data_IF_948567483529
#
_entry.id   IF_948567483529
#
_cell.length_a   1.000
_cell.length_b   1.000
_cell.length_c   1.000
_cell.angle_alpha   90.00
_cell.angle_beta   90.00
_cell.angle_gamma   90.00
#
_symmetry.space_group_name_H-M   'P 1'
#
loop_
_entity.id
_entity.type
_entity.pdbx_description
1 polymer ?
#
# COMPACT_ATOMS: atom_id res chain seq x y z
N UNK A 1 39.75 -5.92 11.04
CA UNK A 1 39.03 -4.99 9.76
C UNK A 1 37.52 -5.67 9.67
N UNK A 2 36.35 -5.59 10.32
CA UNK A 2 34.85 -5.83 10.01
C UNK A 2 35.14 -5.68 8.50
N UNK A 3 34.48 -6.30 7.83
CA UNK A 3 33.94 -6.10 6.52
C UNK A 3 32.88 -5.23 6.71
N UNK A 4 32.93 -4.49 5.34
CA UNK A 4 31.63 -3.57 4.99
C UNK A 4 30.68 -4.37 4.38
N UNK A 5 29.76 -5.06 5.05
CA UNK A 5 28.54 -5.70 4.64
C UNK A 5 28.03 -4.90 3.28
N UNK A 6 28.05 -4.98 2.35
CA UNK A 6 27.41 -3.92 1.56
C UNK A 6 25.79 -3.80 1.72
N UNK A 7 25.29 -3.48 1.97
CA UNK A 7 23.60 -2.96 2.63
C UNK A 7 23.25 -3.21 1.43
N UNK A 8 22.86 -4.01 0.89
CA UNK A 8 21.54 -3.91 -0.90
C UNK A 8 20.53 -2.99 -0.08
N UNK A 9 20.43 -1.96 -0.69
CA UNK A 9 19.87 -1.24 -0.39
C UNK A 9 18.17 -1.61 -0.93
N UNK A 10 17.60 -1.69 0.59
CA UNK A 10 15.99 -2.00 0.40
C UNK A 10 15.15 -0.86 -0.70
N UNK A 11 14.15 -1.49 -1.27
CA UNK A 11 12.69 -0.11 -1.82
C UNK A 11 12.27 0.74 -0.52
N UNK A 12 13.05 1.84 -1.10
CA UNK A 12 11.58 3.21 -0.45
C UNK A 12 10.65 3.26 -0.67
N UNK A 13 9.48 2.76 0.11
CA UNK A 13 8.07 3.18 -0.50
C UNK A 13 7.41 3.99 0.21
N UNK A 14 6.93 4.95 -0.58
CA UNK A 14 6.07 5.86 0.05
C UNK A 14 4.40 5.74 -0.51
N UNK A 15 3.71 6.49 0.56
CA UNK A 15 2.35 6.32 0.44
C UNK A 15 1.15 6.87 -0.59
N UNK A 16 0.12 5.63 -0.63
CA UNK A 16 -0.35 6.01 -2.02
C UNK A 16 -0.73 7.37 -1.95
N UNK A 17 -1.40 7.60 -3.71
CA UNK A 17 -1.45 9.06 -4.53
C UNK A 17 -0.10 9.59 -2.98
N UNK A 18 0.80 9.41 -2.71
CA UNK A 18 1.63 10.48 -2.10
C UNK A 18 2.07 11.33 -2.65
N UNK A 19 2.27 11.63 -3.88
CA UNK A 19 2.75 12.48 -5.14
C UNK A 19 1.21 13.73 -5.50
N UNK A 20 0.21 13.38 -5.46
CA UNK A 20 -0.72 13.90 -6.02
C UNK A 20 -1.67 14.68 -4.54
N UNK A 21 -1.67 13.61 -3.76
CA UNK A 21 -2.93 14.11 -2.36
C UNK A 21 -4.14 12.62 -2.84
N UNK A 22 -4.13 12.23 -1.69
CA UNK A 22 -5.56 11.81 -1.99
C UNK A 22 -7.04 12.00 -1.41
N UNK A 23 -7.56 12.37 -0.23
CA UNK A 23 -8.79 12.14 0.34
C UNK A 23 -9.58 13.48 -0.87
N UNK A 24 -8.88 14.41 -0.79
CA UNK A 24 -9.47 15.81 -1.45
C UNK A 24 -10.17 15.41 -2.71
N UNK A 25 -9.30 14.64 -3.73
CA UNK A 25 -9.64 13.68 -5.22
C UNK A 25 -10.68 13.57 -5.28
N UNK A 26 -11.94 13.49 -4.49
CA UNK A 26 -13.34 12.88 -4.43
C UNK A 26 -14.22 14.33 -4.49
N UNK A 27 -13.49 15.76 -4.23
CA UNK A 27 -14.44 17.01 -4.22
C UNK A 27 -13.70 17.32 -5.84
N UNK A 28 -12.77 17.13 -6.62
CA UNK A 28 -12.61 17.62 -7.74
C UNK A 28 -13.33 17.16 -8.63
N UNK A 29 -13.11 18.44 -9.87
CA UNK A 29 -13.80 18.50 -11.04
C UNK A 29 -13.16 17.85 -12.21
N UNK A 30 -14.16 16.84 -12.88
CA UNK A 30 -13.12 16.25 -14.24
C UNK A 30 -11.46 16.82 -14.47
N UNK A 31 -12.23 18.29 -15.25
CA UNK A 31 -11.03 18.93 -15.19
C UNK A 31 -10.11 19.33 -14.22
N UNK A 32 -10.72 19.45 -13.27
CA UNK A 32 -8.99 19.84 -11.93
C UNK A 32 -8.07 18.25 -12.12
N UNK A 33 -8.66 17.03 -12.00
CA UNK A 33 -8.63 15.74 -11.85
C UNK A 33 -7.62 15.76 -12.77
N UNK A 34 -7.86 15.93 -14.17
CA UNK A 34 -7.17 16.34 -15.57
C UNK A 34 -5.70 16.64 -15.55
N UNK A 35 -6.26 18.27 -15.02
CA UNK A 35 -4.92 18.92 -14.36
C UNK A 35 -3.35 18.54 -13.54
N UNK A 36 -4.12 17.37 -12.63
CA UNK A 36 -3.39 16.90 -11.69
C UNK A 36 -2.58 15.30 -11.70
N UNK A 37 -3.78 14.75 -12.91
CA UNK A 37 -2.89 13.62 -13.34
C UNK A 37 -1.73 13.88 -14.34
N UNK A 38 -1.07 12.83 -14.05
CA UNK A 38 -0.03 12.42 -15.19
C UNK A 38 0.03 11.40 -15.98
N UNK A 39 0.28 11.01 -16.91
CA UNK A 39 1.21 10.28 -18.03
C UNK A 39 1.83 9.12 -17.65
N UNK A 40 1.65 8.20 -17.17
CA UNK A 40 2.85 7.11 -16.26
C UNK A 40 2.87 5.82 -17.37
N UNK A 41 4.25 5.71 -17.85
CA UNK A 41 5.75 6.30 -16.85
C UNK A 41 6.31 7.35 -17.65
N UNK A 42 5.56 8.11 -18.75
CA UNK A 42 6.22 9.13 -18.87
C UNK A 42 6.23 10.76 -18.84
N UNK A 43 5.17 10.99 -17.50
CA UNK A 43 5.07 11.99 -16.42
C UNK A 43 6.00 12.11 -15.55
N UNK A 44 6.36 13.83 -15.00
CA UNK A 44 7.30 14.32 -14.76
C UNK A 44 7.36 13.76 -13.08
N UNK A 45 6.69 13.05 -12.89
CA UNK A 45 7.08 12.90 -11.60
C UNK A 45 7.90 11.43 -11.61
N UNK A 46 7.64 10.91 -12.84
CA UNK A 46 7.90 9.62 -13.01
C UNK A 46 9.77 9.53 -13.83
N UNK A 47 9.44 10.25 -14.36
CA UNK A 47 10.81 10.99 -15.21
C UNK A 47 12.00 11.59 -13.74
N UNK A 48 11.37 12.04 -13.00
CA UNK A 48 11.78 12.58 -11.59
C UNK A 48 12.52 11.38 -10.44
N UNK A 49 11.32 10.33 -10.33
CA UNK A 49 11.45 9.30 -9.86
C UNK A 49 12.85 8.49 -9.93
N UNK A 50 12.84 8.33 -11.31
CA UNK A 50 13.71 7.40 -11.78
C UNK A 50 15.23 7.68 -11.55
N UNK A 51 15.40 8.90 -11.91
CA UNK A 51 16.48 10.18 -12.28
C UNK A 51 17.02 9.81 -10.67
N UNK A 52 16.19 10.33 -9.48
CA UNK A 52 16.47 9.76 -8.39
C UNK A 52 17.18 8.28 -7.96
N UNK A 53 16.28 7.07 -8.46
CA UNK A 53 16.67 6.15 -8.31
C UNK A 53 17.84 5.48 -8.70
N UNK A 54 18.28 5.97 -9.98
CA UNK A 54 19.54 5.86 -10.58
C UNK A 54 20.37 6.41 -9.93
N UNK A 55 20.36 7.55 -9.59
CA UNK A 55 21.50 8.27 -8.94
C UNK A 55 21.82 7.82 -7.96
N UNK A 56 20.89 7.32 -6.69
CA UNK A 56 21.05 6.64 -5.25
C UNK A 56 21.62 5.32 -5.29
N UNK A 57 21.31 4.74 -6.59
CA UNK A 57 21.46 3.24 -7.04
C UNK A 57 20.21 2.48 -5.55
N UNK A 58 19.07 3.34 -5.27
CA UNK A 58 17.85 2.76 -4.52
C UNK A 58 16.78 2.31 -5.67
N UNK A 59 15.72 1.66 -5.22
CA UNK A 59 14.58 1.14 -5.86
C UNK A 59 13.29 2.60 -5.01
N UNK A 60 12.72 2.94 -5.53
CA UNK A 60 11.87 3.69 -5.22
C UNK A 60 10.36 3.69 -5.38
N UNK A 61 9.23 3.84 -4.49
CA UNK A 61 7.80 4.06 -5.20
C UNK A 61 6.86 4.78 -4.81
N UNK A 62 6.67 5.29 -5.11
CA UNK A 62 5.45 6.25 -4.96
C UNK A 62 3.93 6.00 -5.57
N UNK A 63 3.12 6.53 -4.91
CA UNK A 63 1.69 6.80 -5.16
C UNK A 63 1.44 8.38 -6.04
N UNK A 64 0.30 8.19 -6.89
CA UNK A 64 0.16 9.00 -7.87
C UNK A 64 -1.34 9.13 -8.44
N UNK A 65 -1.87 9.94 -9.19
CA UNK A 65 -3.14 10.06 -10.57
C UNK A 65 -2.59 10.16 -11.43
N UNK A 66 -2.78 8.50 -12.47
CA UNK A 66 -2.27 8.35 -13.59
C UNK A 66 -3.64 9.07 -14.85
N UNK A 67 -3.17 9.97 -15.88
CA UNK A 67 -4.12 10.18 -16.84
C UNK A 67 -3.40 9.06 -18.13
N UNK A 68 -4.17 8.15 -18.29
CA UNK A 68 -4.62 7.44 -19.63
C UNK A 68 -4.88 7.86 -20.95
N UNK A 69 -4.93 9.01 -20.71
CA UNK A 69 -5.96 9.52 -22.01
C UNK A 69 -7.09 9.69 -22.23
N UNK A 70 -7.61 10.28 -22.93
CA UNK A 70 -9.37 10.42 -23.34
C UNK A 70 -10.28 10.66 -21.97
N UNK A 71 -9.21 11.30 -20.87
CA UNK A 71 -10.46 11.81 -19.72
C UNK A 71 -10.28 10.13 -18.72
N UNK A 72 -9.50 9.05 -19.05
CA UNK A 72 -9.32 8.30 -17.89
C UNK A 72 -8.26 8.44 -17.01
N UNK A 73 -8.66 7.78 -16.08
CA UNK A 73 -7.64 8.39 -14.99
C UNK A 73 -7.69 6.86 -14.12
N UNK A 74 -6.68 6.78 -13.32
CA UNK A 74 -6.22 5.40 -12.50
C UNK A 74 -5.76 5.85 -11.20
N UNK A 75 -5.44 5.22 -10.12
CA UNK A 75 -5.04 5.97 -8.61
C UNK A 75 -4.21 4.88 -9.08
N UNK A 76 -2.68 4.79 -9.39
CA UNK A 76 -1.46 4.19 -9.70
C UNK A 76 0.03 4.26 -8.63
N UNK A 77 0.36 3.47 -8.32
CA UNK A 77 1.85 3.28 -7.20
C UNK A 77 2.77 3.02 -8.66
N UNK A 78 3.70 3.73 -8.90
CA UNK A 78 5.18 3.63 -9.91
C UNK A 78 6.19 3.13 -8.70
N UNK A 79 6.86 2.17 -9.35
CA UNK A 79 8.33 1.92 -8.82
C UNK A 79 9.59 2.27 -9.43
N UNK A 80 10.49 2.89 -9.24
CA UNK A 80 11.71 3.18 -10.30
C UNK A 80 12.86 2.45 -9.51
N UNK A 81 13.58 2.11 -10.53
CA UNK A 81 14.68 0.45 -10.24
C UNK A 81 15.97 1.56 -10.51
N UNK A 82 16.97 1.38 -9.65
CA UNK A 82 18.40 1.89 -10.09
C UNK A 82 18.71 1.45 -11.66
N UNK A 83 18.07 0.19 -12.04
CA UNK A 83 18.50 -0.40 -13.53
C UNK A 83 18.00 0.46 -14.69
N UNK A 84 17.16 1.65 -14.48
CA UNK A 84 16.12 2.40 -15.35
C UNK A 84 15.21 2.00 -16.08
N UNK A 85 14.24 0.73 -14.98
CA UNK A 85 13.18 -0.10 -15.48
C UNK A 85 12.15 1.11 -14.21
N UNK A 86 10.89 1.22 -14.57
CA UNK A 86 10.11 1.92 -14.24
C UNK A 86 8.59 0.47 -14.02
N UNK A 87 7.95 0.00 -12.92
CA UNK A 87 7.20 -0.58 -12.69
C UNK A 87 5.96 0.16 -12.43
N UNK A 88 4.32 -0.37 -12.83
CA UNK A 88 3.70 0.60 -12.86
C UNK A 88 2.12 -0.27 -11.81
N UNK A 89 1.68 -0.22 -11.30
CA UNK A 89 0.22 -1.23 -10.44
C UNK A 89 -0.73 0.16 -10.52
N UNK A 90 -2.15 -0.63 -10.85
CA UNK A 90 -2.99 0.52 -10.71
C UNK A 90 -4.17 -0.28 -9.93
N UNK A 91 -4.52 0.75 -9.18
CA UNK A 91 -5.61 0.10 -7.90
C UNK A 91 -6.29 -1.03 -8.56
N UNK A 92 -6.97 -1.99 -7.55
CA UNK A 92 -7.70 -2.50 -8.61
C UNK A 92 -9.35 -2.87 -8.26
N UNK A 93 -9.22 -2.02 -6.96
CA UNK A 93 -10.54 -1.86 -6.41
C UNK A 93 -10.90 -0.13 -5.75
N UNK A 94 -10.14 0.89 -7.09
CA UNK A 94 -10.70 2.54 -6.79
C UNK A 94 -11.89 2.67 -6.20
N UNK A 95 -11.61 3.65 -5.66
CA UNK A 95 -13.29 4.62 -5.24
C UNK A 95 -13.29 5.74 -4.69
N UNK A 96 -11.80 6.91 -5.24
CA UNK A 96 -11.57 7.79 -4.37
C UNK A 96 -12.33 9.13 -5.22
N UNK A 97 -12.45 8.42 -6.67
CA UNK A 97 -13.13 9.65 -7.41
C UNK A 97 -14.22 8.95 -8.63
N UNK A 98 -15.14 9.24 -8.68
CA UNK A 98 -16.32 8.58 -9.83
C UNK A 98 -15.47 8.31 -11.32
N UNK A 99 -14.50 9.21 -11.84
CA UNK A 99 -14.15 9.02 -12.77
C UNK A 99 -12.91 8.30 -12.79
N UNK A 100 -11.99 7.91 -11.58
CA UNK A 100 -10.88 7.14 -11.55
C UNK A 100 -11.53 5.99 -11.53
N UNK A 101 -10.83 5.07 -12.62
CA UNK A 101 -11.18 4.00 -12.90
C UNK A 101 -10.43 2.73 -11.85
N UNK A 102 -11.17 1.42 -11.53
CA UNK A 102 -10.26 0.22 -11.31
C UNK A 102 -9.07 -0.41 -12.10
N UNK A 103 -7.58 -1.08 -11.90
CA UNK A 103 -6.80 -2.08 -12.82
C UNK A 103 -7.68 -3.24 -13.22
N UNK A 104 -7.15 -3.77 -13.72
CA UNK A 104 -7.30 -5.23 -13.66
C UNK A 104 -6.48 -6.41 -14.16
N UNK A 105 -5.07 -5.60 -13.38
CA UNK A 105 -3.85 -6.61 -13.69
C UNK A 105 -3.29 -6.77 -12.42
N UNK A 106 -2.49 -7.88 -12.08
CA UNK A 106 -1.89 -8.08 -10.89
C UNK A 106 -0.19 -8.20 -11.53
N UNK A 107 0.24 -6.92 -11.04
CA UNK A 107 1.44 -6.61 -10.47
C UNK A 107 2.65 -7.48 -9.97
N UNK A 108 3.49 -7.87 -10.38
CA UNK A 108 4.41 -9.58 -9.85
C UNK A 108 5.88 -8.68 -10.61
N UNK A 109 6.94 -8.71 -9.79
CA UNK A 109 8.24 -7.88 -10.82
C UNK A 109 9.86 -8.52 -9.74
N UNK A 110 10.80 -8.70 -10.88
CA UNK A 110 11.67 -8.95 -10.17
C UNK A 110 12.56 -6.95 -10.01
N UNK A 111 13.17 -6.98 -8.86
CA UNK A 111 14.01 -6.56 -8.29
C UNK A 111 15.64 -6.51 -8.79
N UNK A 112 15.91 -5.19 -8.73
CA UNK A 112 17.49 -5.37 -9.27
C UNK A 112 18.32 -5.71 -8.35
N UNK A 113 17.45 -5.87 -6.95
CA UNK A 113 18.36 -6.66 -5.43
C UNK A 113 17.72 -8.35 -5.36
N UNK A 114 17.64 -8.79 -5.72
CA UNK A 114 17.50 -10.34 -6.21
C UNK A 114 16.00 -10.83 -5.21
N UNK A 115 14.79 -9.93 -5.21
CA UNK A 115 13.69 -10.32 -4.57
C UNK A 115 12.71 -10.30 -5.43
N UNK A 116 11.79 -10.88 -5.56
CA UNK A 116 10.29 -10.72 -6.29
C UNK A 116 9.09 -9.76 -5.53
N UNK A 117 9.11 -8.76 -6.07
CA UNK A 117 7.91 -8.40 -5.69
C UNK A 117 6.94 -8.32 -6.16
N UNK A 118 6.00 -7.83 -5.34
CA UNK A 118 4.44 -7.35 -5.63
C UNK A 118 3.96 -6.01 -5.18
N UNK A 119 3.19 -5.57 -5.95
CA UNK A 119 2.43 -4.15 -5.51
C UNK A 119 0.69 -4.47 -5.93
N UNK A 120 0.51 -3.81 -4.12
CA UNK A 120 -1.54 -4.55 -4.12
C UNK A 120 -1.75 -2.53 -3.61
N UNK A 121 -2.51 -1.95 -3.47
CA UNK A 121 -2.28 -0.49 -3.44
C UNK A 121 -4.26 -0.73 -1.84
N UNK A 122 -3.67 -0.02 -1.20
CA UNK A 122 -4.73 -0.37 0.01
C UNK A 122 -5.76 -1.13 0.16
N UNK A 123 -6.93 -0.51 -0.39
CA UNK A 123 -8.26 -1.32 -0.32
C UNK A 123 -7.79 -2.94 -1.19
N UNK A 124 -7.16 -3.19 -1.76
CA UNK A 124 -6.85 -4.45 -2.61
C UNK A 124 -5.96 -5.79 -1.48
N UNK A 125 -5.53 -5.15 -0.55
CA UNK A 125 -4.71 -5.87 0.31
C UNK A 125 -5.69 -6.28 1.14
N UNK A 126 -7.18 -5.47 1.88
CA UNK A 126 -7.97 -6.10 2.16
C UNK A 126 -8.73 -7.65 1.31
N UNK A 127 -8.46 -7.48 0.40
CA UNK A 127 -9.35 -8.81 -0.78
C UNK A 127 -8.39 -9.89 -0.24
N UNK A 128 -8.13 -10.87 0.22
CA UNK A 128 -7.35 -12.08 0.48
C UNK A 128 -7.11 -12.41 -0.73
N UNK A 129 -7.96 -12.97 -1.81
CA UNK A 129 -7.59 -13.34 -3.22
C UNK A 129 -6.57 -12.42 -3.76
N UNK A 130 -6.74 -11.57 -3.54
CA UNK A 130 -6.04 -10.15 -4.24
C UNK A 130 -4.07 -10.92 -3.89
N UNK A 131 -4.06 -11.07 -2.63
CA UNK A 131 -2.82 -11.61 -2.05
C UNK A 131 -2.20 -12.74 -2.44
N UNK A 132 -3.78 -13.62 -2.23
CA UNK A 132 -3.27 -15.21 -2.28
C UNK A 132 -2.22 -15.35 -4.20
N UNK A 133 -2.97 -14.18 -5.29
CA UNK A 133 -2.40 -14.03 -6.76
C UNK A 133 -1.37 -14.12 -6.59
N UNK A 134 -0.98 -12.82 -5.76
CA UNK A 134 0.67 -12.55 -6.30
C UNK A 134 1.30 -13.54 -5.24
N UNK A 135 1.16 -13.71 -4.51
CA UNK A 135 1.61 -15.17 -3.79
C UNK A 135 2.16 -16.43 -4.94
N UNK A 136 0.95 -16.60 -4.96
CA UNK A 136 0.89 -17.88 -6.24
C UNK A 136 1.76 -17.48 -7.59
N UNK A 137 1.84 -15.93 -8.34
CA UNK A 137 2.72 -15.45 -8.81
C UNK A 137 4.33 -15.63 -8.68
N UNK A 138 5.12 -15.68 -7.06
CA UNK A 138 5.75 -16.07 -6.68
C UNK A 138 6.81 -14.77 -5.76
N UNK A 139 5.42 -13.69 -5.58
CA UNK A 139 6.17 -12.91 -4.77
C UNK A 139 6.46 -13.26 -3.34
N UNK A 140 7.69 -12.63 -3.04
CA UNK A 140 8.74 -12.50 -1.97
C UNK A 140 8.42 -11.76 -0.89
N UNK A 141 8.13 -9.94 -1.30
CA UNK A 141 8.07 -9.18 -0.54
C UNK A 141 6.57 -8.32 -1.36
N UNK A 142 5.82 -8.28 -0.78
CA UNK A 142 4.28 -7.14 -0.72
C UNK A 142 4.59 -5.90 -0.35
N UNK A 143 4.73 -5.11 -1.24
CA UNK A 143 4.81 -3.78 -1.50
C UNK A 143 3.49 -3.23 -1.38
N UNK A 144 2.58 -2.81 0.04
CA UNK A 144 1.27 -2.28 0.33
C UNK A 144 1.41 -1.02 0.72
N UNK A 145 1.23 0.13 -0.03
CA UNK A 145 1.35 1.31 0.18
C UNK A 145 -0.22 1.94 0.36
N UNK A 146 -0.98 2.81 1.60
CA UNK A 146 -2.00 3.30 1.67
C UNK A 146 -2.18 4.67 2.39
N UNK A 147 -3.38 4.62 2.38
CA UNK A 147 -3.99 6.06 3.05
C UNK A 147 -5.18 5.90 3.82
N UNK A 148 -4.99 5.12 5.07
CA UNK A 148 -6.09 4.08 5.69
C UNK A 148 -5.47 4.95 7.19
N UNK A 149 -6.50 4.64 8.01
CA UNK A 149 -6.71 5.01 10.00
C UNK A 149 -7.61 6.34 9.16
N UNK A 150 -8.29 6.67 10.62
CA UNK A 150 -9.44 7.80 11.16
C UNK A 150 -9.82 7.87 10.28
N UNK A 151 -10.82 7.01 9.41
CA UNK A 151 -11.58 7.19 7.93
C UNK A 151 -12.93 7.11 8.73
N UNK A 152 -13.91 8.34 8.13
CA UNK A 152 -15.62 8.44 8.28
C UNK A 152 -15.74 6.73 7.91
N UNK A 153 -16.72 6.40 8.72
CA UNK A 153 -17.51 5.35 8.22
C UNK A 153 -18.87 5.26 9.40
N UNK A 154 -19.93 4.62 9.06
CA UNK A 154 -20.82 4.42 10.03
C UNK A 154 -20.84 2.81 10.62
N UNK A 155 -20.11 1.87 10.31
CA UNK A 155 -19.77 0.83 10.84
C UNK A 155 -18.80 1.19 12.31
N UNK A 156 -19.33 0.65 13.77
CA UNK A 156 -18.95 1.00 14.49
C UNK A 156 -17.68 0.32 14.99
N UNK A 157 -17.62 -0.72 14.13
CA UNK A 157 -16.42 -1.45 14.66
C UNK A 157 -15.24 -1.55 13.49
N UNK A 158 -15.08 -0.36 12.74
CA UNK A 158 -14.07 -0.18 12.02
C UNK A 158 -13.58 1.64 12.24
N UNK A 159 -12.32 1.82 12.16
CA UNK A 159 -11.73 2.96 12.18
C UNK A 159 -12.04 4.03 13.15
N UNK A 160 -12.59 4.76 12.33
CA UNK A 160 -13.64 6.28 12.94
C UNK A 160 -12.49 7.56 12.50
N UNK A 161 -13.25 9.11 13.07
CA UNK A 161 -12.49 10.17 12.72
C UNK A 161 -11.51 10.19 13.54
N UNK A 162 -10.99 10.90 13.98
CA UNK A 162 -9.84 11.25 15.33
C UNK A 162 -10.03 12.64 14.92
N UNK A 163 -10.41 13.60 16.29
CA UNK A 163 -10.50 14.54 16.28
C UNK A 163 -8.88 15.49 15.99
N UNK A 164 -9.53 16.31 15.03
CA UNK A 164 -8.83 17.79 14.29
C UNK A 164 -8.18 17.71 15.71
N UNK A 165 -8.55 18.55 16.69
CA UNK A 165 -7.99 19.39 17.81
C UNK A 165 -6.46 18.50 18.42
N UNK A 166 -6.69 17.29 18.52
CA UNK A 166 -5.75 16.45 18.77
C UNK A 166 -4.28 16.39 17.56
N UNK A 167 -4.79 16.54 16.92
CA UNK A 167 -3.72 16.67 15.20
C UNK A 167 -3.02 18.06 15.53
N UNK A 168 -3.72 19.35 15.78
CA UNK A 168 -3.51 20.68 15.87
C UNK A 168 -2.78 20.91 16.70
N UNK A 169 -3.31 20.36 18.32
CA UNK A 169 -2.25 20.92 19.49
C UNK A 169 -0.85 18.90 19.67
N UNK A 170 -0.83 18.69 18.81
CA UNK A 170 0.08 17.34 18.75
C UNK A 170 1.53 17.47 19.05
N UNK A 171 1.95 19.27 18.93
CA UNK A 171 3.53 19.39 19.42
C UNK A 171 3.42 19.77 21.28
N UNK A 172 2.16 20.00 21.75
CA UNK A 172 2.09 20.66 23.20
C UNK A 172 1.54 18.78 23.75
N UNK A 173 0.75 17.67 23.26
CA UNK A 173 0.88 16.95 23.71
C UNK A 173 0.51 15.87 22.20
N UNK A 174 1.60 15.12 22.14
CA UNK A 174 1.71 14.17 21.24
C UNK A 174 1.00 13.07 22.03
N UNK A 175 1.43 12.86 23.10
CA UNK A 175 0.55 11.28 23.86
C UNK A 175 -0.85 11.15 23.47
N UNK A 176 -1.39 12.44 23.42
CA UNK A 176 -2.83 12.28 23.27
C UNK A 176 -3.23 11.90 21.61
N UNK A 177 -2.67 12.03 20.78
CA UNK A 177 -2.89 12.41 19.75
C UNK A 177 -2.32 10.66 19.08
N UNK A 178 -0.78 10.24 19.66
CA UNK A 178 -0.31 8.78 19.13
C UNK A 178 -1.35 7.76 19.75
N UNK A 179 -1.96 8.37 20.89
CA UNK A 179 -2.82 6.67 21.63
C UNK A 179 -3.78 6.89 20.85
N UNK A 180 -4.73 8.13 19.89
CA UNK A 180 -5.67 7.32 18.88
C UNK A 180 -4.93 7.04 17.55
N UNK A 181 -3.98 7.25 17.33
CA UNK A 181 -3.33 6.13 16.02
C UNK A 181 -2.80 4.81 16.38
N UNK A 182 -2.21 4.51 17.39
CA UNK A 182 -2.36 3.67 18.23
C UNK A 182 -3.40 2.09 18.43
N UNK A 183 -4.88 3.52 18.62
CA UNK A 183 -5.87 2.55 19.12
C UNK A 183 -6.82 1.96 17.69
N UNK A 184 -8.09 1.85 18.28
CA UNK A 184 -9.37 1.20 16.99
C UNK A 184 -8.86 1.50 15.72
N UNK A 185 -8.86 3.52 15.56
CA UNK A 185 -8.51 4.07 14.97
C UNK A 185 -7.93 3.83 13.70
N UNK A 186 -6.59 3.52 14.21
CA UNK A 186 -4.89 3.28 13.58
C UNK A 186 -4.77 1.52 13.90
N UNK A 187 -3.75 1.89 14.44
CA UNK A 187 -2.43 0.59 14.49
C UNK A 187 -3.88 -0.88 15.08
N UNK A 188 -4.36 -0.76 16.26
CA UNK A 188 -5.10 -1.71 16.03
C UNK A 188 -5.81 -2.78 15.58
N UNK A 189 -7.18 -1.71 14.62
CA UNK A 189 -7.64 -2.16 13.91
C UNK A 189 -6.55 -2.91 12.43
N UNK A 190 -5.25 -2.22 11.60
CA UNK A 190 -4.03 -2.71 11.42
C UNK A 190 -3.43 -4.46 11.35
N UNK A 191 -4.03 -4.10 12.79
CA UNK A 191 -2.98 -6.04 13.41
C UNK A 191 -4.35 -6.71 13.51
N UNK A 192 -5.45 -6.61 13.33
CA UNK A 192 -6.78 -7.40 13.22
C UNK A 192 -6.36 -8.49 11.81
N UNK A 193 -5.92 -7.97 10.55
CA UNK A 193 -5.77 -8.40 9.39
C UNK A 193 -4.27 -8.62 8.38
N UNK A 194 -3.76 -7.47 8.80
CA UNK A 194 -2.24 -6.90 8.06
C UNK A 194 -1.59 -8.62 7.93
N UNK A 195 -1.17 -8.77 9.53
CA UNK A 195 -0.23 -9.86 10.06
C UNK A 195 -0.39 -11.25 8.90
N UNK A 196 -2.14 -11.55 9.29
CA UNK A 196 -2.10 -12.33 7.93
C UNK A 196 -1.65 -12.40 6.89
N UNK A 197 -1.82 -11.29 6.26
CA UNK A 197 -1.69 -11.09 4.93
C UNK A 197 -0.22 -11.88 4.69
N UNK A 198 0.79 -10.88 5.46
CA UNK A 198 2.25 -11.95 5.52
C UNK A 198 2.09 -13.26 5.77
N UNK A 199 1.33 -13.79 6.58
CA UNK A 199 1.48 -15.10 7.39
C UNK A 199 0.84 -16.09 6.28
N UNK A 200 -0.30 -15.85 5.96
CA UNK A 200 -0.99 -17.00 5.26
C UNK A 200 -0.59 -16.94 3.50
N UNK A 201 0.39 -15.94 3.09
CA UNK A 201 0.69 -16.11 2.32
C UNK A 201 2.82 -16.29 2.40
N UNK A 202 3.22 -16.46 3.61
CA UNK A 202 4.89 -16.48 3.47
C UNK A 202 5.46 -15.79 2.28
N UNK A 203 5.13 -14.31 2.86
CA UNK A 203 5.89 -13.52 1.93
C UNK A 203 6.05 -12.09 3.50
N UNK A 204 7.58 -11.26 2.75
CA UNK A 204 7.29 -10.19 3.63
C UNK A 204 6.08 -9.38 3.26
N UNK A 205 5.98 -8.03 3.75
CA UNK A 205 5.12 -7.20 3.83
C UNK A 205 5.27 -5.89 3.95
N UNK A 206 5.42 -4.73 3.32
CA UNK A 206 6.13 -3.76 3.60
C UNK A 206 4.80 -2.40 3.15
N UNK A 207 4.26 -2.44 4.64
CA UNK A 207 2.73 -1.26 4.63
C UNK A 207 3.48 0.08 4.76
N UNK A 208 3.54 1.19 3.86
CA UNK A 208 3.46 2.70 3.97
C UNK A 208 1.57 3.04 4.17
N UNK A 209 2.14 4.17 5.06
CA UNK A 209 0.94 4.53 4.57
C UNK A 209 1.16 6.22 5.27
N UNK A 210 0.11 7.25 4.87
CA UNK A 210 -0.17 8.55 5.00
C UNK A 210 -0.35 8.63 6.61
N UNK A 211 0.41 9.87 6.94
CA UNK A 211 0.27 10.46 8.79
C UNK A 211 -0.13 11.68 7.86
N UNK A 212 -1.45 12.48 9.14
CA UNK A 212 -1.58 13.72 9.36
C UNK A 212 -2.75 13.93 8.47
N UNK A 213 -2.96 15.53 8.11
CA UNK A 213 -4.54 15.79 7.69
C UNK A 213 -4.55 15.71 6.13
N UNK A 214 -5.66 14.66 5.74
CA UNK A 214 -5.94 14.31 4.60
C UNK A 214 -7.25 15.01 4.45
N UNK A 215 -7.36 16.01 3.86
CA UNK A 215 -8.62 16.75 3.67
C UNK A 215 -9.32 17.17 5.17
N UNK A 216 -10.69 16.05 5.20
CA UNK A 216 -11.43 16.39 6.63
C UNK A 216 -10.81 15.35 7.07
N UNK A 217 -10.16 14.16 7.29
CA UNK A 217 -9.52 12.85 8.11
C UNK A 217 -7.99 13.48 8.22
N UNK A 218 -7.78 12.40 9.44
CA UNK A 218 -6.82 12.04 9.81
C UNK A 218 -5.89 11.31 9.69
N UNK A 219 -5.25 10.71 8.72
CA UNK A 219 -4.26 9.65 8.26
C UNK A 219 -3.42 9.37 9.37
N UNK A 220 -3.51 8.00 10.15
CA UNK A 220 -2.91 7.34 11.04
C UNK A 220 -1.34 7.29 11.11
N UNK A 221 -0.62 7.05 9.93
CA UNK A 221 0.66 6.48 9.72
C UNK A 221 0.81 4.63 9.90
N UNK A 222 1.73 4.72 10.90
CA UNK A 222 1.75 3.44 11.17
C UNK A 222 2.48 2.41 10.02
N UNK A 223 2.98 2.72 9.48
CA UNK A 223 4.05 2.54 8.77
C UNK A 223 4.23 0.78 9.80
N UNK A 224 4.62 -0.18 8.86
CA UNK A 224 5.07 -1.43 9.61
C UNK A 224 5.71 -2.11 8.37
N UNK A 225 6.56 -2.98 9.04
CA UNK A 225 7.15 -3.98 7.74
C UNK A 225 6.98 -5.26 8.43
N UNK A 226 6.57 -6.08 7.92
CA UNK A 226 6.30 -7.57 8.97
C UNK A 226 6.98 -8.55 7.91
N UNK A 227 6.97 -10.04 8.90
CA UNK A 227 8.45 -11.24 8.24
C UNK A 227 7.27 -11.94 7.71
N UNK A 228 7.32 -13.12 7.40
CA UNK A 228 6.76 -14.25 6.65
C UNK A 228 5.74 -15.01 7.40
N UNK A 229 6.02 -14.88 8.61
CA UNK A 229 5.28 -15.06 9.88
C UNK A 229 4.66 -14.25 10.74
N UNK A 230 4.22 -13.29 10.41
CA UNK A 230 3.21 -12.07 10.44
C UNK A 230 4.01 -11.66 11.60
N UNK A 231 5.23 -11.24 11.79
CA UNK A 231 5.65 -10.78 12.74
C UNK A 231 6.21 -9.51 12.58
N UNK A 232 6.07 -8.14 13.22
CA UNK A 232 6.03 -7.03 13.26
C UNK A 232 7.64 -6.93 13.53
N UNK A 233 8.43 -6.48 12.30
CA UNK A 233 10.08 -6.21 12.55
C UNK A 233 10.40 -4.95 12.81
N UNK A 234 9.34 -4.27 12.40
CA UNK A 234 9.62 -2.46 12.48
C UNK A 234 8.36 -1.90 11.96
N UNK A 235 7.98 -0.57 12.92
CA UNK A 235 6.70 0.15 13.14
C UNK A 235 7.16 1.12 13.52
N UNK A 236 6.01 2.29 13.34
CA UNK A 236 6.02 3.97 13.28
C UNK A 236 4.91 4.12 14.21
N UNK A 237 4.61 4.78 14.64
CA UNK A 237 3.40 5.29 15.78
C UNK A 237 3.27 6.59 16.08
N UNK A 238 4.22 7.92 15.64
CA UNK A 238 4.32 8.97 15.55
C UNK A 238 3.49 9.88 15.40
N UNK A 239 3.35 10.76 15.64
CA UNK A 239 2.42 11.73 15.19
C UNK A 239 2.93 12.73 14.20
N UNK A 240 3.39 12.44 12.83
CA UNK A 240 4.34 13.30 12.20
C UNK A 240 5.34 11.98 11.19
N UNK A 241 6.25 12.75 10.45
CA UNK A 241 6.50 11.78 9.35
C UNK A 241 7.77 10.92 10.03
N UNK A 242 7.91 9.86 9.30
CA UNK A 242 8.53 9.22 9.89
C UNK A 242 8.68 7.87 9.22
N UNK A 243 9.90 7.51 9.07
CA UNK A 243 10.32 5.62 8.20
C UNK A 243 10.96 4.84 9.40
N UNK A 244 10.78 3.58 8.54
CA UNK A 244 10.74 2.47 9.59
C UNK A 244 11.72 1.71 8.56
N UNK A 245 12.80 1.33 9.21
CA UNK A 245 13.49 0.07 8.01
C UNK A 245 14.01 -1.07 9.12
N UNK A 246 13.95 -2.53 8.33
CA UNK A 246 14.31 -3.24 8.73
C UNK A 246 14.74 -4.41 8.01
N UNK A 247 15.91 -5.38 8.51
CA UNK A 247 16.87 -6.06 7.83
C UNK A 247 15.44 -7.46 7.14
N UNK A 248 15.42 -7.58 6.12
CA UNK A 248 14.41 -9.00 5.44
C UNK A 248 15.36 -10.42 5.07
N UNK A 249 15.50 -11.29 6.32
CA UNK A 249 16.15 -12.37 6.18
C UNK A 249 15.48 -13.57 4.98
N UNK A 250 16.00 -13.33 3.88
CA UNK A 250 15.32 -14.11 2.92
C UNK A 250 15.39 -15.89 3.10
N UNK A 251 16.16 -16.19 4.11
CA UNK A 251 16.12 -17.65 4.54
C UNK A 251 14.92 -17.69 5.78
N UNK A 252 13.93 -16.51 5.93
CA UNK A 252 12.66 -16.71 6.74
C UNK A 252 11.71 -17.03 5.39
N UNK A 253 11.64 -17.27 3.80
CA UNK A 253 10.86 -17.69 3.71
C UNK A 253 11.22 -19.63 3.05
N UNK A 254 12.25 -19.61 3.24
CA UNK A 254 12.15 -20.76 2.90
C UNK A 254 11.38 -22.27 3.15
N UNK A 255 11.07 -21.84 4.87
CA UNK A 255 10.18 -22.81 5.67
C UNK A 255 9.36 -21.86 6.16
N UNK A 256 8.42 -20.29 5.82
CA UNK A 256 7.57 -19.88 6.03
C UNK A 256 6.25 -21.01 5.71
N UNK A 257 5.52 -21.19 6.97
CA UNK A 257 4.39 -22.09 6.81
C UNK A 257 2.96 -21.74 5.38
N UNK A 258 2.80 -20.32 5.57
CA UNK A 258 2.13 -19.77 4.52
C UNK A 258 2.68 -20.52 2.84
N UNK A 259 3.75 -20.69 2.26
CA UNK A 259 4.12 -21.29 1.41
C UNK A 259 4.05 -22.71 1.55
N UNK A 260 4.23 -23.42 2.79
CA UNK A 260 3.57 -24.57 2.55
C UNK A 260 1.90 -25.07 2.25
N UNK A 261 1.83 -24.14 3.06
CA UNK A 261 -0.02 -23.98 3.15
C UNK A 261 -0.11 -23.78 1.50
N UNK A 262 0.47 -22.59 0.38
CA UNK A 262 0.13 -22.35 -0.77
C UNK A 262 0.74 -23.86 -1.96
N UNK A 263 1.65 -24.87 -1.30
CA UNK A 263 1.63 -26.31 -1.80
C UNK A 263 0.84 -27.11 -1.49
N UNK A 264 0.42 -26.82 -0.41
CA UNK A 264 -0.54 -28.13 -0.08
C UNK A 264 -2.69 -27.65 -0.51
N UNK A 265 -2.27 -26.76 -1.68
CA UNK A 265 -4.06 -26.03 -2.17
C UNK A 265 -4.10 -27.32 -3.19
N UNK A 266 -5.77 -27.53 -3.32
CA UNK A 266 -6.49 -28.26 -4.20
C UNK A 266 -7.60 -27.36 -4.75
N UNK A 267 -6.70 -27.24 -5.97
CA UNK A 267 -7.16 -26.35 -6.67
C UNK A 267 -8.86 -26.45 -7.61
N UNK A 268 -8.80 -28.15 -7.70
CA UNK A 268 -10.29 -28.20 -7.73
C UNK A 268 -11.41 -27.83 -7.27
N UNK A 269 -10.90 -27.64 -5.98
CA UNK A 269 -11.85 -27.29 -4.75
C UNK A 269 -12.11 -26.29 -4.98
N UNK A 270 -12.00 -25.24 -5.53
CA UNK A 270 -11.93 -23.28 -5.50
C UNK A 270 -12.79 -23.11 -6.83
N UNK A 271 -13.57 -23.71 -7.22
CA UNK A 271 -14.29 -23.10 -8.41
C UNK A 271 -15.20 -22.26 -8.27
N UNK A 272 -15.74 -22.27 -6.99
CA UNK A 272 -16.65 -21.26 -6.86
C UNK A 272 -15.63 -19.79 -6.71
N UNK A 273 -14.71 -19.61 -6.05
CA UNK A 273 -13.63 -18.59 -6.15
C UNK A 273 -14.06 -17.68 -7.29
N UNK A 274 -14.16 -18.41 -8.44
CA UNK A 274 -14.25 -17.81 -9.47
C UNK A 274 -15.19 -17.67 -10.16
N UNK A 275 -16.54 -17.69 -9.54
CA UNK A 275 -17.70 -17.67 -9.91
C UNK A 275 -18.17 -16.75 -9.57
N UNK A 276 -19.06 -15.60 -10.09
CA UNK A 276 -19.73 -14.53 -10.21
C UNK A 276 -21.03 -15.28 -8.59
N UNK A 277 -21.17 -14.39 -7.81
CA UNK A 277 -22.40 -14.79 -6.63
C UNK A 277 -23.60 -13.90 -6.56
N UNK A 278 -23.22 -12.61 -8.39
CA UNK A 278 -24.09 -11.83 -7.95
C UNK A 278 -24.61 -10.79 -6.93
N UNK A 279 -23.92 -11.25 -5.81
CA UNK A 279 -23.58 -10.28 -4.68
C UNK A 279 -22.36 -9.24 -4.75
N UNK A 280 -21.10 -9.22 -5.62
CA UNK A 280 -20.61 -9.01 -5.91
C UNK A 280 -20.62 -6.84 -6.01
N UNK A 281 -20.02 -6.24 -5.71
CA UNK A 281 -20.36 -4.69 -5.86
C UNK A 281 -19.01 -3.68 -6.02
N UNK A 282 -18.71 -2.72 -7.23
CA UNK A 282 -17.84 -2.44 -6.86
C UNK A 282 -17.11 -1.50 -6.02
N UNK A 283 -16.37 -0.88 -6.13
CA UNK A 283 -15.74 -0.54 -4.75
C UNK A 283 -16.23 0.88 -4.51
N UNK A 284 -16.68 1.66 -5.67
CA UNK A 284 -17.27 2.57 -5.67
C UNK A 284 -18.73 2.67 -5.03
N UNK A 285 -19.65 1.47 -5.04
CA UNK A 285 -21.08 1.38 -4.86
C UNK A 285 -20.73 0.98 -3.25
N UNK A 286 -19.44 -0.17 -2.73
CA UNK A 286 -19.73 0.10 -1.62
C UNK A 286 -19.14 1.15 -0.60
N UNK A 287 -18.55 1.75 -1.55
CA UNK A 287 -18.00 3.34 -0.37
C UNK A 287 -19.19 4.16 -0.54
N UNK A 288 -20.22 4.37 -1.38
CA UNK A 288 -21.88 5.04 -1.03
C UNK A 288 -22.53 4.46 -0.02
N UNK A 289 -22.41 3.12 -0.07
CA UNK A 289 -22.87 2.57 1.19
C UNK A 289 -22.75 2.67 2.24
N UNK A 290 -21.42 3.14 3.08
CA UNK A 290 -20.85 3.41 3.95
C UNK A 290 -20.99 4.79 4.61
#
# INVERSE_FOLDING_TARGET
MPNSVERAQSPQTFPECCLTGYWFLRKLTVPQLQALAEPVPDGPSCRRLLELAMRLGITVGAGLVESAGDGVFYNTYVVAMPDGRIVRHRKLHAFEHPAVRSGDEYTVFDTPHGFRAALLICYDVNIVENVRIVALRGAEVLLAPHQTGGCRTTNPHLMGVIDRRLWDEREADPEAIERELRGEKGRAWLMRWMPSRAHDHGLFLIFSNGVGVDDDEIRTGNAAIFDPYGRVLAETGRAGDDMVVADLQASLLDKAIGRLWIQARRPLLYSELSVPTGREKDAHQLKREE
#
